data_IF_293584483448
#
_entry.id   IF_293584483448
#
_cell.length_a   1.000
_cell.length_b   1.000
_cell.length_c   1.000
_cell.angle_alpha   90.00
_cell.angle_beta   90.00
_cell.angle_gamma   90.00
#
_symmetry.space_group_name_H-M   'P 1'
#
loop_
_entity.id
_entity.type
_entity.pdbx_description
1 polymer ?
#
# COMPACT_ATOMS: atom_id res chain seq x y z
N UNK A 1 17.97 39.18 -20.28
CA UNK A 1 18.55 38.58 -18.98
C UNK A 1 17.88 38.38 -17.49
N UNK A 2 16.88 39.25 -17.22
CA UNK A 2 16.60 39.13 -16.12
C UNK A 2 15.53 37.96 -16.09
N UNK A 3 14.90 37.75 -17.47
CA UNK A 3 13.79 36.84 -17.71
C UNK A 3 14.77 35.18 -16.95
N UNK A 4 16.13 35.29 -17.93
CA UNK A 4 16.39 33.73 -17.85
C UNK A 4 16.85 33.69 -16.30
N UNK A 5 17.63 34.93 -15.78
CA UNK A 5 18.24 34.91 -13.98
C UNK A 5 17.07 34.40 -13.26
N UNK A 6 15.57 34.49 -13.30
CA UNK A 6 14.52 34.50 -13.00
C UNK A 6 14.09 32.80 -13.42
N UNK A 7 13.88 32.45 -14.38
CA UNK A 7 13.83 30.87 -14.88
C UNK A 7 15.26 30.17 -14.16
N UNK A 8 16.35 30.21 -14.45
CA UNK A 8 17.41 29.64 -13.81
C UNK A 8 17.24 29.93 -12.00
N UNK A 9 16.75 31.00 -11.51
CA UNK A 9 16.38 30.84 -10.32
C UNK A 9 15.55 29.78 -9.52
N UNK A 10 14.06 30.38 -10.61
CA UNK A 10 13.29 28.80 -10.22
C UNK A 10 13.22 28.02 -10.76
N UNK A 11 13.90 27.19 -11.34
CA UNK A 11 14.86 25.73 -11.90
C UNK A 11 15.64 25.05 -10.55
N UNK A 12 16.60 26.48 -10.06
CA UNK A 12 17.12 26.12 -8.62
C UNK A 12 16.70 25.83 -7.73
N UNK A 13 15.35 26.78 -7.42
CA UNK A 13 14.88 26.39 -6.29
C UNK A 13 13.91 24.76 -6.52
N UNK A 14 12.99 24.99 -7.37
CA UNK A 14 12.48 23.70 -7.46
C UNK A 14 13.40 22.48 -7.30
N UNK A 15 14.79 22.25 -8.21
CA UNK A 15 15.63 20.89 -7.92
C UNK A 15 16.00 21.08 -6.54
N UNK A 16 16.38 22.05 -5.98
CA UNK A 16 16.42 22.01 -4.22
C UNK A 16 15.68 21.39 -3.38
N UNK A 17 14.55 21.79 -3.50
CA UNK A 17 13.35 21.74 -3.03
C UNK A 17 12.55 20.49 -3.38
N UNK A 18 13.15 20.11 -4.52
CA UNK A 18 12.88 18.22 -5.25
C UNK A 18 13.90 17.48 -4.44
N UNK A 19 14.78 17.93 -4.40
CA UNK A 19 15.85 16.77 -3.31
C UNK A 19 15.45 17.19 -2.28
N UNK A 20 15.15 17.96 -1.63
CA UNK A 20 14.98 17.74 -0.53
C UNK A 20 13.53 16.92 0.10
N UNK A 21 12.49 16.92 -0.96
CA UNK A 21 11.53 16.37 -0.99
C UNK A 21 12.09 15.11 -1.12
N UNK A 22 12.69 14.33 -1.68
CA UNK A 22 13.42 13.27 -2.21
C UNK A 22 13.48 12.34 -0.71
N UNK A 23 14.56 13.15 -0.03
CA UNK A 23 15.39 12.60 1.01
C UNK A 23 14.18 12.71 2.52
N UNK A 24 13.24 13.49 2.46
CA UNK A 24 12.43 13.76 4.07
C UNK A 24 11.37 12.93 3.64
N UNK A 25 10.98 13.07 2.57
CA UNK A 25 9.16 12.33 2.11
C UNK A 25 9.04 11.01 2.68
N UNK A 26 8.14 10.04 3.04
CA UNK A 26 7.47 8.58 3.07
C UNK A 26 6.74 8.39 2.14
N UNK A 27 6.60 9.38 1.05
CA UNK A 27 5.94 8.96 -0.17
C UNK A 27 5.98 9.67 -1.41
N UNK A 28 5.61 9.32 -2.78
CA UNK A 28 6.21 10.14 -3.67
C UNK A 28 5.19 11.75 -3.52
N UNK A 29 5.34 12.70 -5.13
CA UNK A 29 5.29 14.13 -4.46
C UNK A 29 4.06 14.53 -4.77
N UNK A 30 2.85 13.31 -5.35
CA UNK A 30 1.36 13.39 -6.01
C UNK A 30 1.12 12.99 -4.29
N UNK A 31 1.07 11.89 -3.82
CA UNK A 31 1.00 10.98 -2.63
C UNK A 31 0.82 12.06 -1.50
N UNK A 32 2.17 12.88 -1.51
CA UNK A 32 2.32 13.41 -0.71
C UNK A 32 1.46 15.40 -0.64
N UNK A 33 1.58 15.71 -1.69
CA UNK A 33 0.73 16.96 -2.21
C UNK A 33 -0.86 16.21 -2.00
N UNK A 34 -1.31 15.31 -2.31
CA UNK A 34 -2.78 14.70 -1.94
C UNK A 34 -3.11 14.55 -0.43
N UNK A 35 -2.34 14.32 0.11
CA UNK A 35 -1.87 13.94 1.57
C UNK A 35 -2.19 15.52 2.57
N UNK A 36 -1.54 16.64 2.15
CA UNK A 36 -2.05 18.12 2.25
C UNK A 36 -3.18 18.70 2.12
N UNK A 37 -3.27 18.76 0.15
CA UNK A 37 -4.51 19.42 -0.30
C UNK A 37 -5.57 18.85 -1.08
N UNK A 38 -5.92 17.41 -0.86
CA UNK A 38 -6.38 16.16 -1.79
C UNK A 38 -7.61 15.85 -0.60
N UNK A 39 -8.14 15.00 -1.56
CA UNK A 39 -9.54 14.20 -0.92
C UNK A 39 -9.22 13.56 0.52
N UNK A 40 -9.44 13.12 1.77
CA UNK A 40 -9.37 12.77 3.13
C UNK A 40 -10.03 11.15 3.18
N UNK A 41 -9.39 10.18 3.49
CA UNK A 41 -10.01 9.36 3.99
C UNK A 41 -11.76 9.24 4.33
N UNK A 42 -11.92 10.09 5.17
CA UNK A 42 -13.22 10.34 5.47
C UNK A 42 -14.16 10.08 4.00
N UNK A 43 -13.94 10.50 2.89
CA UNK A 43 -14.99 10.05 1.51
C UNK A 43 -15.69 8.89 1.84
N UNK A 44 -14.39 7.69 2.15
CA UNK A 44 -15.01 6.58 2.53
C UNK A 44 -15.93 6.11 3.41
N UNK A 45 -16.53 6.71 4.26
CA UNK A 45 -17.74 6.95 5.07
C UNK A 45 -18.63 6.53 4.05
N UNK A 46 -19.79 5.21 4.87
CA UNK A 46 -20.58 4.88 4.44
C UNK A 46 -20.81 3.73 3.44
N UNK A 47 -19.47 3.84 2.32
CA UNK A 47 -18.67 2.60 1.42
C UNK A 47 -18.76 1.34 2.10
N UNK A 48 -18.47 0.45 1.08
CA UNK A 48 -18.80 -1.07 1.38
C UNK A 48 -17.30 -1.22 0.76
N UNK A 49 -16.57 -1.76 1.65
CA UNK A 49 -15.08 -2.24 1.37
C UNK A 49 -14.54 -3.52 1.66
N UNK A 50 -14.25 -4.45 -0.05
CA UNK A 50 -13.76 -5.44 0.51
C UNK A 50 -12.20 -5.66 0.47
N UNK A 51 -11.89 -5.93 1.74
CA UNK A 51 -10.23 -5.99 1.95
C UNK A 51 -9.79 -7.44 2.04
N UNK A 52 -8.62 -7.91 0.71
CA UNK A 52 -7.82 -9.45 0.62
C UNK A 52 -6.98 -9.21 1.75
N UNK A 53 -6.31 -10.28 2.28
CA UNK A 53 -5.20 -10.28 3.43
C UNK A 53 -5.55 -9.26 4.65
N UNK A 54 -7.12 -8.99 4.93
CA UNK A 54 -7.46 -8.53 5.63
C UNK A 54 -6.82 -8.81 7.51
N UNK A 55 -6.16 -9.77 7.54
CA UNK A 55 -5.86 -10.45 8.83
C UNK A 55 -4.39 -10.02 9.57
N UNK A 56 -3.96 -9.57 9.40
CA UNK A 56 -2.36 -8.73 9.70
C UNK A 56 -1.56 -7.84 8.84
N UNK A 57 -1.02 -6.66 8.98
CA UNK A 57 -0.18 -6.17 8.34
C UNK A 57 -1.05 -5.24 7.69
N UNK A 58 -0.22 -4.64 6.88
CA UNK A 58 -1.02 -3.47 6.44
C UNK A 58 -2.63 -3.65 5.73
N UNK A 59 -3.29 -4.70 5.59
CA UNK A 59 -4.46 -4.75 5.26
C UNK A 59 -5.52 -5.02 6.61
N UNK A 60 -4.93 -5.08 7.90
CA UNK A 60 -5.54 -4.95 8.86
C UNK A 60 -5.49 -3.59 9.52
N UNK A 61 -4.42 -2.61 9.36
CA UNK A 61 -4.64 -1.68 9.60
C UNK A 61 -5.13 -0.44 8.70
N UNK A 62 -5.44 -0.91 7.07
CA UNK A 62 -6.37 -0.51 6.31
C UNK A 62 -8.18 -0.71 6.84
N UNK A 63 -7.90 -1.93 7.02
CA UNK A 63 -9.24 -2.25 7.89
C UNK A 63 -9.64 -1.41 9.10
N UNK A 64 -8.76 -1.16 9.97
CA UNK A 64 -9.26 0.03 11.32
C UNK A 64 -9.25 1.52 10.77
N UNK A 65 -8.37 1.68 10.14
CA UNK A 65 -8.61 3.21 9.43
C UNK A 65 -9.97 3.46 8.83
N UNK A 66 -10.56 2.73 8.00
CA UNK A 66 -11.37 2.72 7.27
C UNK A 66 -12.75 2.49 8.25
N UNK A 67 -12.44 1.72 9.27
CA UNK A 67 -13.74 1.33 10.52
C UNK A 67 -13.67 2.74 10.91
N UNK A 68 -12.91 3.33 11.60
CA UNK A 68 -13.15 4.67 11.79
C UNK A 68 -13.47 5.55 11.26
N UNK A 69 -13.67 5.77 9.97
CA UNK A 69 -14.36 6.71 8.97
C UNK A 69 -15.52 6.44 9.17
N UNK A 70 -15.91 4.98 9.18
CA UNK A 70 -17.40 4.48 9.09
C UNK A 70 -17.24 4.10 7.91
N UNK A 71 -16.66 3.35 7.02
CA UNK A 71 -16.74 2.42 6.12
C UNK A 71 -17.47 1.17 6.49
N UNK A 72 -18.53 0.79 6.04
CA UNK A 72 -18.62 -1.15 6.13
C UNK A 72 -17.44 -2.28 5.30
N UNK A 73 -17.02 -3.12 5.81
CA UNK A 73 -16.06 -3.80 5.85
C UNK A 73 -16.52 -5.13 5.33
N UNK A 74 -16.20 -6.03 4.31
CA UNK A 74 -15.77 -7.10 4.02
C UNK A 74 -14.61 -7.71 4.64
N UNK A 75 -13.75 -8.22 5.18
CA UNK A 75 -12.75 -8.54 5.76
C UNK A 75 -12.74 -10.52 5.34
N UNK A 76 -11.10 -10.55 4.00
CA UNK A 76 -11.00 -11.69 3.94
C UNK A 76 -9.29 -11.86 4.00
N UNK A 77 -9.57 -13.23 4.04
CA UNK A 77 -7.93 -14.07 4.42
C UNK A 77 -8.22 -15.79 4.95
N UNK A 78 -7.32 -16.23 4.61
CA UNK A 78 -6.96 -17.38 4.89
C UNK A 78 -7.67 -18.30 6.22
N UNK A 79 -7.41 -17.19 7.79
CA UNK A 79 -7.28 -17.68 8.71
C UNK A 79 -8.54 -16.44 9.70
N UNK A 80 -9.71 -17.44 9.67
CA UNK A 80 -10.89 -16.81 10.30
C UNK A 80 -10.60 -16.38 11.74
N UNK A 81 -9.89 -17.10 12.55
CA UNK A 81 -10.09 -16.09 14.02
C UNK A 81 -8.91 -15.09 13.74
N UNK A 82 -8.30 -14.66 13.06
CA UNK A 82 -7.51 -13.34 12.97
C UNK A 82 -8.42 -12.27 12.25
N UNK A 83 -9.45 -12.94 11.41
CA UNK A 83 -10.15 -11.85 10.64
C UNK A 83 -11.31 -11.68 11.94
N UNK A 84 -11.52 -12.74 12.83
CA UNK A 84 -13.09 -11.95 14.20
C UNK A 84 -12.25 -11.47 14.78
N UNK A 85 -10.86 -11.75 15.20
CA UNK A 85 -10.04 -10.79 15.80
C UNK A 85 -10.23 -8.93 15.52
N UNK A 86 -9.57 -8.80 14.25
CA UNK A 86 -9.99 -7.55 13.28
C UNK A 86 -10.66 -7.22 13.55
N UNK A 87 -12.23 -7.80 13.11
CA UNK A 87 -13.45 -7.50 12.95
C UNK A 87 -13.88 -6.57 14.57
N UNK A 88 -13.57 -7.37 15.61
CA UNK A 88 -13.61 -6.76 17.12
C UNK A 88 -13.30 -5.69 17.05
N UNK A 89 -12.03 -5.66 16.79
CA UNK A 89 -10.78 -3.94 17.27
C UNK A 89 -11.40 -2.85 15.99
N UNK A 90 -12.09 -3.86 14.93
CA UNK A 90 -12.49 -2.41 13.91
C UNK A 90 -13.79 -2.16 14.62
N UNK A 91 -15.07 -2.97 15.32
CA UNK A 91 -16.31 -2.28 16.11
C UNK A 91 -15.70 -1.78 17.09
N UNK A 92 -14.74 -2.06 18.05
CA UNK A 92 -14.65 -1.63 19.33
C UNK A 92 -14.26 -0.06 19.19
N UNK A 93 -12.94 0.12 18.07
CA UNK A 93 -12.45 1.66 17.65
C UNK A 93 -13.59 2.49 16.47
N UNK A 94 -15.06 2.27 16.64
CA UNK A 94 -15.43 2.87 15.54
C UNK A 94 -17.46 2.52 16.01
N UNK A 95 -17.92 3.19 15.03
CA UNK A 95 -19.20 3.64 15.53
C UNK A 95 -19.75 2.54 14.50
N UNK A 96 -19.63 1.84 14.47
CA UNK A 96 -19.81 0.60 13.31
C UNK A 96 -20.87 -0.69 13.80
N UNK A 97 -21.59 -1.20 13.91
CA UNK A 97 -22.71 -2.52 14.03
C UNK A 97 -22.18 -3.69 13.36
N UNK A 98 -22.33 -5.05 14.37
CA UNK A 98 -21.69 -6.03 13.65
C UNK A 98 -22.12 -6.58 12.34
N UNK A 99 -23.43 -5.75 11.80
CA UNK A 99 -23.75 -6.32 10.41
C UNK A 99 -23.10 -5.44 8.99
N UNK A 100 -22.68 -4.35 9.89
CA UNK A 100 -21.67 -3.56 8.75
C UNK A 100 -19.98 -4.12 8.60
N UNK A 101 -19.60 -4.96 9.40
CA UNK A 101 -18.46 -5.99 8.63
C UNK A 101 -18.71 -7.59 8.85
N UNK A 102 -18.57 -7.59 7.45
CA UNK A 102 -18.40 -9.00 6.69
C UNK A 102 -17.30 -10.02 7.00
N UNK A 103 -17.27 -11.00 7.67
CA UNK A 103 -15.98 -11.89 7.76
C UNK A 103 -16.37 -13.06 6.61
N UNK A 104 -15.51 -12.99 5.51
CA UNK A 104 -15.49 -13.57 4.04
C UNK A 104 -13.94 -14.44 4.33
N UNK A 105 -13.72 -15.76 4.88
CA UNK A 105 -12.80 -16.71 4.76
C UNK A 105 -12.33 -16.77 2.90
N UNK A 106 -11.22 -16.72 2.45
CA UNK A 106 -10.89 -16.73 1.28
C UNK A 106 -9.62 -16.66 0.61
N UNK A 107 -9.14 -17.64 0.57
CA UNK A 107 -7.83 -18.22 -0.21
C UNK A 107 -8.22 -17.83 -1.99
N UNK A 108 -7.01 -16.85 -2.52
CA UNK A 108 -6.93 -16.30 -3.77
C UNK A 108 -6.31 -17.38 -4.30
N UNK A 109 -6.04 -18.48 -4.39
CA UNK A 109 -5.48 -19.33 -5.42
C UNK A 109 -6.31 -19.83 -5.68
N UNK A 110 -7.79 -19.81 -5.21
CA UNK A 110 -9.01 -20.77 -5.34
C UNK A 110 -9.85 -19.56 -6.32
N UNK A 111 -9.33 -20.17 -7.69
CA UNK A 111 -10.45 -19.00 -8.24
C UNK A 111 -11.87 -19.38 -8.43
N UNK A 112 -11.96 -20.72 -8.55
CA UNK A 112 -13.79 -21.16 -8.55
C UNK A 112 -14.32 -20.56 -7.13
N UNK A 113 -13.78 -20.13 -6.35
CA UNK A 113 -14.43 -19.72 -5.09
C UNK A 113 -14.94 -18.39 -4.79
N UNK A 114 -14.31 -17.71 -5.67
CA UNK A 114 -14.13 -16.03 -5.96
C UNK A 114 -15.54 -15.52 -6.16
N UNK A 115 -16.58 -16.45 -7.46
CA UNK A 115 -17.74 -15.76 -7.94
C UNK A 115 -18.98 -15.93 -6.80
N UNK A 116 -18.80 -16.99 -6.00
CA UNK A 116 -20.10 -17.10 -4.84
C UNK A 116 -19.22 -16.22 -3.65
N UNK A 117 -17.81 -15.69 -3.41
CA UNK A 117 -17.43 -14.76 -2.56
C UNK A 117 -18.35 -13.52 -2.68
N UNK A 118 -18.18 -13.35 -4.19
CA UNK A 118 -18.45 -12.12 -4.60
C UNK A 118 -20.39 -11.95 -4.35
N UNK A 119 -20.65 -13.22 -4.80
CA UNK A 119 -22.28 -13.21 -4.78
C UNK A 119 -22.42 -12.91 -2.76
N UNK A 120 -21.94 -13.40 -1.97
CA UNK A 120 -22.32 -13.07 -0.68
C UNK A 120 -22.03 -12.20 -0.31
N UNK A 121 -21.31 -11.32 -0.83
CA UNK A 121 -20.85 -9.69 -0.23
C UNK A 121 -22.42 -9.31 -0.94
N UNK A 122 -22.47 -9.20 -1.81
CA UNK A 122 -23.72 -8.57 -2.61
C UNK A 122 -25.05 -9.36 -2.14
N UNK A 123 -24.91 -10.49 -1.42
CA UNK A 123 -26.60 -10.54 -0.63
C UNK A 123 -26.53 -10.01 0.61
N UNK A 124 -25.23 -10.04 1.28
CA UNK A 124 -25.24 -9.22 2.52
C UNK A 124 -25.06 -7.56 2.61
N UNK A 125 -24.61 -6.62 1.23
CA UNK A 125 -24.46 -5.70 1.49
C UNK A 125 -25.55 -4.66 0.09
N UNK A 126 -25.71 -5.79 -0.82
CA UNK A 126 -26.15 -5.29 -2.07
C UNK A 126 -25.69 -4.47 -2.96
N UNK A 127 -24.53 -4.19 -2.61
CA UNK A 127 -23.33 -3.93 -3.36
C UNK A 127 -22.13 -4.07 -2.93
N UNK A 128 -20.82 -3.48 -3.84
CA UNK A 128 -19.59 -3.16 -3.21
C UNK A 128 -18.88 -2.10 -4.44
N UNK A 129 -18.40 -0.99 -3.24
CA UNK A 129 -17.48 -0.17 -3.69
C UNK A 129 -16.39 -0.17 -4.01
N UNK A 130 -15.68 -0.65 -3.53
CA UNK A 130 -14.46 -0.79 -3.51
C UNK A 130 -13.79 -2.32 -3.13
N UNK A 131 -13.08 -2.87 -4.31
CA UNK A 131 -11.98 -3.89 -3.69
C UNK A 131 -10.72 -3.95 -3.60
N UNK A 132 -9.83 -4.02 -2.70
CA UNK A 132 -8.65 -3.62 -2.16
C UNK A 132 -7.86 -5.72 -1.90
N UNK A 133 -6.77 -5.29 -2.80
CA UNK A 133 -5.66 -6.48 -2.68
C UNK A 133 -4.29 -6.38 -2.45
N UNK A 134 -3.92 -6.64 -1.36
CA UNK A 134 -2.22 -6.46 -0.77
C UNK A 134 -1.12 -7.49 -1.27
N UNK A 135 -0.85 -7.64 -2.77
CA UNK A 135 -0.10 -8.72 -2.63
C UNK A 135 1.10 -7.82 -4.12
N UNK A 136 2.20 -8.42 -4.55
CA UNK A 136 3.05 -7.98 -5.43
C UNK A 136 3.33 -7.90 -6.68
N UNK A 137 2.25 -9.42 -7.42
CA UNK A 137 2.37 -9.55 -8.71
C UNK A 137 1.77 -8.56 -9.66
N UNK A 138 1.49 -7.42 -9.16
CA UNK A 138 0.46 -6.85 -9.85
C UNK A 138 0.44 -4.91 -11.03
N UNK A 139 1.81 -4.87 -10.68
CA UNK A 139 2.51 -3.59 -11.35
C UNK A 139 1.78 -4.13 -12.90
N UNK A 140 2.31 -5.09 -13.73
CA UNK A 140 1.44 -5.37 -15.28
C UNK A 140 -0.23 -5.51 -15.54
N UNK A 141 -0.53 -6.48 -14.55
CA UNK A 141 -1.81 -6.90 -14.22
C UNK A 141 -2.85 -5.58 -14.19
N UNK A 142 -2.91 -4.70 -13.23
CA UNK A 142 -3.29 -3.58 -12.73
C UNK A 142 -3.22 -2.56 -13.94
N UNK A 143 -1.99 -2.43 -14.95
CA UNK A 143 -1.99 -1.47 -15.67
C UNK A 143 -2.88 -1.72 -17.05
N UNK A 144 -2.87 -3.02 -17.35
CA UNK A 144 -3.66 -3.26 -17.92
C UNK A 144 -4.92 -3.37 -17.78
N UNK A 145 -5.15 -3.74 -16.93
CA UNK A 145 -6.65 -3.31 -16.01
C UNK A 145 -7.12 -2.27 -15.82
N UNK A 146 -6.62 -0.91 -16.19
CA UNK A 146 -6.78 0.03 -15.95
C UNK A 146 -7.15 0.77 -17.39
N UNK A 147 -5.99 0.06 -17.97
CA UNK A 147 -6.55 0.05 -19.76
C UNK A 147 -8.05 -0.12 -20.23
N UNK A 148 -8.59 -1.33 -19.72
CA UNK A 148 -9.63 -2.18 -20.15
C UNK A 148 -10.76 -1.72 -19.22
N UNK A 149 -10.40 -0.61 -18.12
CA UNK A 149 -12.03 0.43 -17.33
C UNK A 149 -11.42 1.00 -17.63
N UNK A 150 -10.66 2.07 -18.59
CA UNK A 150 -10.94 3.39 -19.29
C UNK A 150 -11.65 4.24 -19.45
N UNK A 151 -13.28 3.67 -19.89
CA UNK A 151 -14.29 3.82 -20.55
C UNK A 151 -15.20 3.46 -19.36
N UNK A 152 -15.10 2.86 -17.99
CA UNK A 152 -15.88 2.69 -17.00
C UNK A 152 -15.91 3.57 -16.07
N UNK A 153 -16.67 3.52 -14.91
CA UNK A 153 -16.08 4.41 -13.73
C UNK A 153 -15.67 3.72 -12.42
N UNK A 154 -14.94 2.64 -12.91
CA UNK A 154 -13.94 1.87 -11.71
C UNK A 154 -12.69 2.37 -12.15
N UNK A 155 -11.94 2.95 -10.94
CA UNK A 155 -10.49 3.56 -11.12
C UNK A 155 -9.60 2.29 -10.13
N UNK A 156 -8.58 2.28 -10.79
CA UNK A 156 -7.50 1.35 -10.51
C UNK A 156 -6.64 1.51 -9.71
N UNK A 157 -6.03 1.72 -8.35
CA UNK A 157 -4.78 2.49 -7.81
C UNK A 157 -4.05 1.32 -7.36
N UNK A 158 -2.42 1.51 -7.58
CA UNK A 158 -1.66 1.11 -7.45
C UNK A 158 -0.75 1.37 -6.46
N UNK A 159 -0.64 0.33 -5.20
CA UNK A 159 0.37 0.82 -3.64
C UNK A 159 1.57 -0.06 -3.75
N UNK A 160 2.89 0.95 -3.64
CA UNK A 160 3.58 0.38 -3.73
C UNK A 160 4.90 0.33 -2.56
N UNK A 161 4.50 -0.18 -1.52
CA UNK A 161 5.05 0.02 -0.09
C UNK A 161 6.30 -0.53 -0.48
N UNK A 162 7.16 -0.04 0.23
CA UNK A 162 8.75 -0.18 0.73
C UNK A 162 8.76 -0.97 1.79
N UNK A 163 9.90 -1.02 2.69
CA UNK A 163 9.31 -1.90 3.74
C UNK A 163 9.04 -1.66 5.07
N UNK A 164 7.76 -2.32 5.70
CA UNK A 164 7.09 -2.09 6.62
C UNK A 164 6.97 -3.00 7.49
N UNK A 165 7.04 -1.92 8.61
CA UNK A 165 6.63 -3.13 10.01
C UNK A 165 5.68 -3.42 9.88
N UNK A 166 5.49 -5.04 10.12
CA UNK A 166 4.56 -5.31 10.11
C UNK A 166 4.79 -6.82 10.80
N UNK A 167 3.61 -7.85 11.67
CA UNK A 167 4.22 -9.38 11.87
C UNK A 167 4.60 -10.25 10.95
N UNK A 168 3.96 -9.99 9.71
CA UNK A 168 4.25 -10.46 8.05
C UNK A 168 6.35 -10.32 8.50
N UNK A 169 6.98 -9.20 8.93
CA UNK A 169 7.99 -9.04 8.41
C UNK A 169 9.06 -9.89 9.80
N UNK A 170 8.33 -9.79 10.74
CA UNK A 170 8.90 -10.80 11.98
C UNK A 170 9.16 -12.52 11.29
N UNK A 171 8.23 -12.85 10.66
CA UNK A 171 8.35 -13.89 9.76
C UNK A 171 8.77 -14.17 8.58
N UNK A 172 9.79 -14.56 8.13
CA UNK A 172 10.51 -14.45 6.93
C UNK A 172 10.13 -15.58 6.54
N UNK A 173 10.44 -15.36 4.74
CA UNK A 173 9.72 -16.09 3.45
C UNK A 173 10.93 -17.04 3.25
N UNK A 174 10.74 -18.76 3.72
CA UNK A 174 11.44 -19.89 3.31
C UNK A 174 11.07 -20.54 2.03
N UNK A 175 12.03 -20.92 1.35
CA UNK A 175 11.41 -21.87 0.28
C UNK A 175 10.29 -23.20 0.38
N UNK A 176 10.32 -23.18 1.92
CA UNK A 176 9.83 -24.66 2.49
C UNK A 176 8.51 -24.27 2.86
N UNK A 177 7.16 -24.62 2.04
CA UNK A 177 6.07 -24.17 2.60
C UNK A 177 5.68 -24.60 3.87
N UNK A 178 5.41 -24.01 4.87
CA UNK A 178 5.08 -24.55 6.14
C UNK A 178 5.97 -23.68 7.34
N UNK A 179 7.47 -23.43 6.62
CA UNK A 179 8.58 -22.73 7.82
C UNK A 179 8.57 -21.67 7.61
N UNK A 180 8.67 -21.01 8.94
CA UNK A 180 8.88 -19.02 9.28
C UNK A 180 9.78 -19.32 10.11
N UNK A 181 11.13 -18.64 9.10
CA UNK A 181 12.25 -18.71 10.17
C UNK A 181 11.90 -16.94 10.54
N UNK A 182 12.50 -16.33 11.41
CA UNK A 182 12.12 -15.16 12.32
C UNK A 182 13.24 -14.21 11.79
N UNK A 183 12.85 -13.70 10.81
CA UNK A 183 13.77 -12.72 9.72
C UNK A 183 13.83 -11.62 10.54
N UNK A 184 15.05 -11.42 11.38
CA UNK A 184 15.66 -10.51 12.01
C UNK A 184 15.80 -8.94 10.79
N UNK A 185 15.37 -8.08 11.00
CA UNK A 185 15.51 -6.51 10.01
C UNK A 185 16.96 -6.09 10.31
N UNK A 186 17.67 -6.11 9.21
CA UNK A 186 19.12 -5.40 9.42
C UNK A 186 19.15 -4.52 10.28
N UNK A 187 20.12 -4.03 10.97
CA UNK A 187 20.62 -2.99 11.69
C UNK A 187 20.66 -1.76 10.83
N UNK A 188 19.65 -0.60 10.69
CA UNK A 188 20.04 0.66 10.07
C UNK A 188 18.63 0.60 8.85
N UNK A 189 17.73 -0.47 8.96
CA UNK A 189 16.53 -0.18 7.92
C UNK A 189 15.68 0.71 8.53
N UNK A 190 14.99 1.73 7.85
CA UNK A 190 14.18 2.23 8.66
C UNK A 190 12.78 2.26 7.52
N UNK A 191 12.27 1.40 8.37
CA UNK A 191 11.10 0.85 8.25
C UNK A 191 9.21 1.87 8.29
N UNK A 192 8.45 1.87 7.07
CA UNK A 192 7.49 2.66 7.66
C UNK A 192 6.50 2.03 9.07
N UNK A 193 5.99 2.53 9.70
CA UNK A 193 4.58 2.07 10.03
C UNK A 193 3.62 1.58 9.59
N UNK A 194 3.27 0.52 9.66
CA UNK A 194 1.88 -0.23 9.19
C UNK A 194 0.86 0.89 9.23
N UNK A 195 0.23 1.77 10.16
CA UNK A 195 -0.38 2.32 10.09
C UNK A 195 -0.25 3.64 9.37
N UNK A 196 1.02 4.80 8.90
CA UNK A 196 1.23 4.95 8.23
C UNK A 196 1.07 4.82 6.63
N UNK A 197 1.56 3.56 6.71
CA UNK A 197 1.27 2.81 5.26
C UNK A 197 0.16 2.93 4.89
N UNK A 198 -1.08 2.56 5.96
CA UNK A 198 -1.95 2.21 5.58
C UNK A 198 -2.89 3.94 5.62
N UNK A 199 -2.71 4.49 5.75
CA UNK A 199 -2.88 6.37 5.83
C UNK A 199 -2.79 6.55 4.53
N UNK A 200 -1.41 6.74 3.69
CA UNK A 200 -1.08 6.86 2.27
C UNK A 200 -1.62 6.52 2.04
N UNK A 201 -2.43 4.95 1.53
CA UNK A 201 -2.78 4.14 0.79
C UNK A 201 -4.09 4.75 0.62
N UNK A 202 -4.92 4.63 1.62
CA UNK A 202 -6.25 5.34 1.47
C UNK A 202 -6.15 7.22 0.93
N UNK A 203 -5.16 7.77 0.94
CA UNK A 203 -5.21 9.11 0.83
C UNK A 203 -4.93 8.67 -0.92
N UNK A 204 -4.09 7.67 -1.28
CA UNK A 204 -3.73 7.68 -2.95
C UNK A 204 -5.51 6.83 -3.48
N UNK A 205 -5.94 6.05 -2.88
CA UNK A 205 -7.34 5.36 -3.17
C UNK A 205 -8.05 7.21 -3.47
N UNK A 206 -8.18 7.45 -2.24
CA UNK A 206 -9.44 8.83 -2.27
C UNK A 206 -9.30 9.86 -3.23
N UNK A 207 -8.25 9.79 -4.01
CA UNK A 207 -7.61 10.50 -5.15
C UNK A 207 -7.46 10.10 -6.76
N UNK A 208 -7.79 8.43 -6.27
CA UNK A 208 -7.93 8.09 -7.91
C UNK A 208 -6.66 8.11 -8.27
N UNK A 209 -5.36 7.94 -7.69
CA UNK A 209 -3.77 8.11 -8.03
C UNK A 209 -3.99 6.73 -8.76
N UNK A 210 -3.25 6.78 -10.05
CA UNK A 210 -2.70 5.42 -10.78
C UNK A 210 -1.73 4.24 -9.97
N UNK A 211 -0.65 5.26 -9.42
CA UNK A 211 0.22 4.39 -8.25
C UNK A 211 0.79 5.48 -7.78
N UNK A 212 0.97 5.23 -6.47
CA UNK A 212 1.66 5.39 -4.90
C UNK A 212 2.66 4.79 -4.59
N UNK A 213 3.88 5.12 -4.43
CA UNK A 213 5.37 4.61 -3.72
C UNK A 213 5.15 5.05 -2.47
N UNK A 214 5.22 4.38 -1.13
CA UNK A 214 5.07 4.64 -0.09
C UNK A 214 5.96 3.65 0.79
N UNK A 215 7.58 4.53 0.90
CA UNK A 215 8.39 4.02 1.66
C UNK A 215 9.08 5.25 2.69
N UNK A 216 9.97 4.88 3.75
CA UNK A 216 11.10 6.13 3.93
C UNK A 216 12.49 5.99 3.52
N UNK A 217 13.39 7.23 3.63
CA UNK A 217 14.47 7.18 2.62
C UNK A 217 15.57 5.85 3.33
N UNK A 218 16.26 5.54 2.88
CA UNK A 218 16.85 5.62 1.52
C UNK A 218 15.72 4.85 0.21
N UNK A 219 14.65 3.80 0.91
CA UNK A 219 14.11 3.02 -0.14
C UNK A 219 13.15 3.86 -1.18
N UNK A 220 12.70 4.86 -0.80
CA UNK A 220 11.89 5.78 -2.13
C UNK A 220 12.38 6.16 -3.13
N UNK A 221 13.89 6.72 -2.57
CA UNK A 221 14.60 7.25 -3.65
C UNK A 221 15.05 6.08 -4.61
N UNK A 222 15.76 4.97 -3.63
CA UNK A 222 16.12 3.89 -4.62
C UNK A 222 15.44 3.29 -5.56
N UNK A 223 13.84 2.97 -5.30
CA UNK A 223 12.85 2.40 -5.87
C UNK A 223 12.21 3.39 -7.57
N UNK A 224 11.97 4.62 -7.08
CA UNK A 224 11.90 5.67 -8.21
C UNK A 224 13.36 5.70 -9.01
N UNK A 225 14.38 5.47 -8.61
CA UNK A 225 15.57 5.53 -9.63
C UNK A 225 15.89 3.64 -10.33
N UNK A 226 15.50 2.91 -9.48
CA UNK A 226 15.11 1.61 -9.84
C UNK A 226 13.99 1.66 -11.24
N UNK A 227 13.13 2.05 -11.12
CA UNK A 227 12.48 2.37 -12.24
C UNK A 227 12.52 3.22 -13.29
N UNK A 228 12.72 4.55 -12.96
CA UNK A 228 13.09 5.22 -13.97
C UNK A 228 14.35 5.77 -14.40
N UNK A 229 15.31 5.25 -13.89
CA UNK A 229 16.89 5.42 -14.35
C UNK A 229 17.40 3.44 -13.96
N UNK A 230 17.26 2.66 -14.58
CA UNK A 230 17.67 1.56 -13.90
C UNK A 230 19.18 1.67 -14.23
N UNK A 231 20.03 2.41 -15.25
CA UNK A 231 21.28 2.81 -15.87
C UNK A 231 21.90 3.44 -14.68
N UNK A 232 21.37 3.88 -14.20
CA UNK A 232 22.00 5.41 -12.93
C UNK A 232 22.27 4.57 -11.57
N UNK A 233 21.10 3.99 -11.55
CA UNK A 233 20.67 2.76 -10.03
C UNK A 233 22.07 1.84 -10.32
N UNK A 234 21.91 0.87 -11.55
CA UNK A 234 23.51 0.20 -11.60
C UNK A 234 24.39 0.34 -11.82
N UNK A 235 24.93 1.87 -12.11
CA UNK A 235 25.77 2.78 -11.98
C UNK A 235 26.45 3.32 -10.27
N UNK A 236 25.39 3.43 -9.92
CA UNK A 236 25.06 3.71 -7.88
C UNK A 236 25.41 2.56 -7.05
N UNK A 237 24.78 1.38 -7.72
CA UNK A 237 25.40 -0.13 -7.30
C UNK A 237 26.46 0.10 -7.70
N UNK A 238 27.36 -0.07 -8.66
CA UNK A 238 28.62 -0.92 -8.73
C UNK A 238 29.53 0.33 -8.06
N UNK A 239 28.82 1.14 -7.93
CA UNK A 239 29.73 2.20 -6.87
C UNK A 239 30.08 2.26 -5.57
N UNK A 240 28.75 2.43 -4.77
CA UNK A 240 28.40 1.81 -3.31
C UNK A 240 28.47 0.11 -2.93
N UNK A 241 28.10 -0.28 -3.99
CA UNK A 241 27.77 -1.99 -3.42
C UNK A 241 27.90 -3.10 -2.88
N UNK A 242 29.65 -2.87 -2.76
CA UNK A 242 30.24 -3.61 -1.30
C UNK A 242 29.44 -3.38 -0.06
N UNK A 243 29.22 -2.61 0.01
CA UNK A 243 28.33 -1.81 1.22
C UNK A 243 27.27 -2.23 1.70
N UNK A 244 26.70 -1.95 0.40
CA UNK A 244 25.12 -2.11 0.57
C UNK A 244 24.75 -3.90 0.65
N UNK A 245 25.42 -4.75 -0.10
CA UNK A 245 24.79 -6.15 -0.62
C UNK A 245 25.43 -6.96 0.38
N UNK A 246 25.93 -6.24 1.64
CA UNK A 246 26.56 -6.82 2.69
C UNK A 246 25.58 -7.13 3.89
N UNK A 247 24.71 -5.96 3.57
CA UNK A 247 23.18 -5.91 4.38
C UNK A 247 21.99 -7.09 3.71
N UNK A 248 22.04 -7.10 2.50
CA UNK A 248 21.21 -7.82 2.26
C UNK A 248 21.29 -9.22 1.96
N UNK A 249 22.57 -10.16 2.04
CA UNK A 249 22.38 -11.67 1.60
C UNK A 249 23.02 -11.68 3.68
N UNK A 250 23.25 -10.90 4.67
CA UNK A 250 22.76 -11.24 5.85
C UNK A 250 21.59 -11.27 6.40
N UNK A 251 20.76 -11.51 5.87
CA UNK A 251 18.90 -11.50 6.05
C UNK A 251 18.40 -11.93 4.99
N UNK A 252 18.65 -12.84 4.24
CA UNK A 252 18.01 -13.59 3.55
C UNK A 252 18.14 -15.04 3.76
#
# INVERSE_FOLDING_TARGET
MVLLNLLGLLTAVVSVTFAIFVFVSDCDFITLLCSWIGRKPKTFRGKIVWITGASSGIGEAIAKQLAEVGAKLVLSARRTTDLERVKKECLRNSGLIDSDILVLPLDATNFESHEKSLEKVLDHFGTLDVFLTCKHALHGYFDALRVELCATNIDVTLICPGPVASPFSDKGMTSVRGEVAAFTVPKGIIMLSTERCAYLSLISMANRLPESWVSKFPFFPSSYMETYFPIVLHLCCKLFGERVLKYTKEGL
#
